data_IF_886560152611
#
_entry.id   IF_886560152611
#
_cell.length_a   1.000
_cell.length_b   1.000
_cell.length_c   1.000
_cell.angle_alpha   90.00
_cell.angle_beta   90.00
_cell.angle_gamma   90.00
#
_symmetry.space_group_name_H-M   'P 1'
#
loop_
_entity.id
_entity.type
_entity.pdbx_description
1 polymer ?
#
# COMPACT_ATOMS: atom_id res chain seq x y z
N UNK A 1 15.59 -19.39 4.30
CA UNK A 1 14.80 -18.99 3.26
C UNK A 1 13.60 -19.76 2.89
N UNK A 2 12.05 -18.63 2.86
CA UNK A 2 11.06 -18.98 2.51
C UNK A 2 10.59 -18.91 1.07
N UNK A 3 10.71 -19.86 0.57
CA UNK A 3 9.89 -19.90 -1.06
C UNK A 3 9.02 -20.37 -1.07
N UNK A 4 8.47 -20.96 -0.30
CA UNK A 4 6.79 -21.60 -0.12
C UNK A 4 5.71 -20.54 -0.78
N UNK A 5 5.81 -18.95 -0.06
CA UNK A 5 5.31 -18.13 -0.69
C UNK A 5 4.77 -17.93 -2.31
N UNK A 6 6.03 -18.44 -2.92
CA UNK A 6 6.56 -18.29 -4.21
C UNK A 6 6.14 -19.28 -5.25
N UNK A 7 5.35 -20.65 -4.60
CA UNK A 7 5.25 -21.74 -4.96
C UNK A 7 6.10 -23.16 -5.24
N UNK A 8 6.79 -22.94 -4.10
CA UNK A 8 7.74 -23.93 -4.53
C UNK A 8 7.70 -24.92 -2.67
N UNK A 9 7.73 -26.19 -3.69
CA UNK A 9 7.86 -27.19 -1.93
C UNK A 9 8.55 -27.01 -1.50
N UNK A 10 8.77 -27.83 0.08
CA UNK A 10 10.18 -27.23 0.46
C UNK A 10 11.41 -28.35 0.11
N UNK A 11 10.89 -29.44 -0.66
CA UNK A 11 11.90 -30.18 -1.21
C UNK A 11 12.51 -29.54 -2.23
N UNK A 12 11.31 -28.88 -3.13
CA UNK A 12 11.98 -27.75 -3.92
C UNK A 12 12.95 -26.86 -3.67
N UNK A 13 12.53 -26.41 -3.33
CA UNK A 13 13.68 -24.94 -2.48
C UNK A 13 14.77 -25.96 -2.17
N UNK A 14 14.85 -26.83 -1.59
CA UNK A 14 16.31 -27.16 -0.61
C UNK A 14 17.14 -27.90 -1.91
N UNK A 15 16.72 -28.16 -2.69
CA UNK A 15 16.94 -28.43 -4.56
C UNK A 15 17.42 -27.41 -5.08
N UNK A 16 17.15 -26.39 -5.28
CA UNK A 16 16.92 -25.08 -5.83
C UNK A 16 18.41 -24.42 -5.23
N UNK A 17 18.54 -24.51 -3.87
CA UNK A 17 19.34 -23.71 -3.26
C UNK A 17 20.44 -24.60 -2.95
N UNK A 18 20.61 -25.88 -3.27
CA UNK A 18 21.80 -26.74 -3.36
C UNK A 18 22.47 -26.54 -4.86
N UNK A 19 21.12 -26.80 -5.97
CA UNK A 19 21.90 -26.37 -7.52
C UNK A 19 22.21 -25.12 -7.39
N UNK A 20 21.90 -24.15 -6.73
CA UNK A 20 22.70 -22.54 -6.88
C UNK A 20 24.41 -22.86 -6.41
N UNK A 21 24.31 -23.67 -5.60
CA UNK A 21 25.90 -23.88 -5.25
C UNK A 21 27.06 -24.57 -6.27
N UNK A 22 25.93 -26.11 -7.01
CA UNK A 22 26.38 -26.70 -7.61
C UNK A 22 26.93 -26.79 -8.50
N UNK A 23 26.38 -25.56 -9.54
CA UNK A 23 25.67 -25.69 -10.42
C UNK A 23 27.07 -25.43 -11.53
N UNK A 24 27.09 -26.06 -12.75
CA UNK A 24 26.15 -27.25 -13.16
C UNK A 24 26.52 -28.63 -12.14
N UNK A 25 25.41 -29.04 -12.11
CA UNK A 25 25.82 -30.44 -10.98
C UNK A 25 25.22 -31.81 -11.22
N UNK A 26 25.27 -33.39 -11.03
CA UNK A 26 24.23 -34.12 -11.24
C UNK A 26 23.25 -34.19 -10.28
N UNK A 27 22.52 -34.81 -10.64
CA UNK A 27 21.05 -34.74 -9.34
C UNK A 27 21.91 -35.54 -8.00
N UNK A 28 22.70 -36.79 -8.62
CA UNK A 28 23.54 -37.79 -6.86
C UNK A 28 23.65 -36.35 -6.44
N UNK A 29 24.54 -35.49 -7.02
CA UNK A 29 25.48 -34.56 -6.31
C UNK A 29 24.65 -33.25 -5.51
N UNK A 30 23.67 -33.25 -6.12
CA UNK A 30 21.97 -31.98 -5.29
C UNK A 30 21.22 -32.99 -4.72
N UNK A 31 21.30 -34.40 -4.74
CA UNK A 31 20.74 -35.09 -3.65
C UNK A 31 21.53 -35.28 -2.35
N UNK A 32 23.02 -35.01 -2.20
CA UNK A 32 23.76 -35.35 -1.25
C UNK A 32 23.77 -33.82 -0.46
N UNK A 33 23.73 -33.01 -1.38
CA UNK A 33 23.89 -31.27 -1.20
C UNK A 33 22.92 -30.86 -0.05
N UNK A 34 21.85 -31.48 -0.90
CA UNK A 34 20.49 -30.90 -0.39
C UNK A 34 19.78 -31.82 0.66
N UNK A 35 20.66 -32.78 1.15
CA UNK A 35 20.32 -34.10 2.65
C UNK A 35 18.88 -34.57 2.00
N UNK A 36 18.42 -34.89 0.60
CA UNK A 36 17.43 -35.35 -0.08
C UNK A 36 17.59 -36.92 -0.46
N UNK A 37 16.70 -37.58 -0.46
CA UNK A 37 16.67 -39.07 -1.51
C UNK A 37 16.71 -38.63 -2.63
N UNK A 38 17.38 -39.68 -3.70
CA UNK A 38 17.60 -38.96 -4.50
C UNK A 38 16.38 -39.73 -5.49
N UNK A 39 15.08 -40.32 -5.50
CA UNK A 39 13.97 -40.42 -5.78
C UNK A 39 13.42 -38.72 -5.87
N UNK A 40 13.00 -38.43 -4.57
CA UNK A 40 12.46 -37.23 -4.55
C UNK A 40 13.63 -35.56 -4.93
N UNK A 41 14.74 -35.84 -5.27
CA UNK A 41 15.92 -35.10 -6.10
C UNK A 41 15.21 -34.80 -7.40
N UNK A 42 15.21 -36.05 -7.80
CA UNK A 42 15.24 -36.08 -9.06
C UNK A 42 13.82 -35.91 -9.80
N UNK A 43 12.46 -35.93 -8.72
CA UNK A 43 11.00 -35.04 -9.29
C UNK A 43 11.31 -33.87 -9.12
N UNK A 44 11.52 -33.63 -8.24
CA UNK A 44 12.08 -32.12 -7.82
C UNK A 44 12.19 -31.49 -9.23
N UNK A 45 13.66 -31.55 -9.47
CA UNK A 45 13.99 -31.21 -10.12
C UNK A 45 14.04 -31.25 -11.82
N UNK A 46 12.75 -32.73 -12.05
CA UNK A 46 11.98 -32.25 -13.39
C UNK A 46 10.62 -31.50 -12.93
N UNK A 47 10.21 -31.13 -11.86
CA UNK A 47 9.29 -30.39 -11.67
C UNK A 47 9.78 -28.52 -11.60
N UNK A 48 10.75 -28.23 -11.76
CA UNK A 48 11.38 -27.40 -11.40
C UNK A 48 12.25 -26.90 -12.99
N UNK A 49 12.52 -27.80 -13.84
CA UNK A 49 12.75 -28.45 -15.35
C UNK A 49 11.86 -27.62 -16.15
N UNK A 50 10.49 -28.45 -15.64
CA UNK A 50 9.30 -28.22 -16.33
C UNK A 50 8.59 -26.77 -15.98
N UNK A 51 8.86 -25.70 -14.75
CA UNK A 51 8.70 -24.56 -14.39
C UNK A 51 9.66 -23.71 -15.13
N UNK A 52 10.84 -23.79 -15.93
CA UNK A 52 11.77 -23.30 -16.14
C UNK A 52 12.92 -22.66 -15.39
N UNK A 53 12.78 -23.31 -14.27
CA UNK A 53 13.88 -23.09 -13.18
C UNK A 53 14.66 -23.44 -12.63
N UNK A 54 15.13 -24.46 -13.53
CA UNK A 54 16.47 -25.42 -13.84
C UNK A 54 16.36 -25.69 -15.07
N UNK A 55 17.53 -25.43 -15.87
CA UNK A 55 17.47 -26.45 -17.51
C UNK A 55 18.34 -27.47 -16.89
N UNK A 56 18.27 -28.59 -17.65
CA UNK A 56 18.81 -29.76 -17.96
C UNK A 56 20.30 -29.63 -19.25
N UNK A 57 21.17 -30.06 -18.76
CA UNK A 57 22.19 -30.39 -19.85
C UNK A 57 22.30 -31.44 -20.25
N UNK A 58 22.61 -31.61 -21.49
CA UNK A 58 22.46 -33.38 -21.86
C UNK A 58 24.04 -34.14 -21.54
N UNK A 59 23.89 -34.83 -21.62
CA UNK A 59 25.16 -36.00 -21.14
C UNK A 59 24.75 -37.17 -20.63
N UNK A 60 25.70 -38.00 -19.86
CA UNK A 60 25.40 -39.41 -19.15
C UNK A 60 26.81 -38.91 -18.28
N UNK A 61 26.30 -38.98 -17.16
CA UNK A 61 25.35 -38.22 -16.58
C UNK A 61 24.53 -36.72 -16.87
N UNK A 62 23.25 -36.85 -16.84
CA UNK A 62 22.59 -35.52 -17.24
C UNK A 62 23.16 -34.48 -16.08
N UNK A 63 23.29 -33.38 -16.39
CA UNK A 63 23.28 -32.47 -15.45
C UNK A 63 22.45 -31.17 -15.78
N UNK A 64 22.11 -30.26 -14.19
CA UNK A 64 21.36 -29.34 -14.31
C UNK A 64 21.66 -28.08 -13.80
N UNK A 65 21.10 -27.16 -14.54
CA UNK A 65 21.82 -25.53 -14.18
C UNK A 65 20.90 -24.90 -13.28
N UNK A 66 20.89 -23.86 -12.24
CA UNK A 66 19.51 -23.08 -11.49
C UNK A 66 19.45 -22.07 -12.49
N UNK A 67 18.36 -21.60 -12.85
CA UNK A 67 17.90 -19.92 -13.40
C UNK A 67 18.46 -19.37 -12.06
N UNK A 68 19.10 -18.03 -12.66
CA UNK A 68 19.92 -17.08 -12.16
C UNK A 68 19.08 -16.54 -11.05
N UNK A 69 19.45 -16.29 -10.13
CA UNK A 69 18.50 -15.75 -8.41
C UNK A 69 17.85 -14.48 -9.32
N UNK A 70 18.57 -13.35 -9.76
CA UNK A 70 17.87 -12.08 -10.13
C UNK A 70 16.69 -12.63 -11.29
N UNK A 71 17.18 -13.12 -12.15
CA UNK A 71 16.13 -13.63 -13.16
C UNK A 71 14.68 -14.32 -13.16
N UNK A 72 15.29 -15.24 -11.33
CA UNK A 72 14.07 -16.16 -11.09
C UNK A 72 13.35 -14.91 -10.58
N UNK A 73 13.85 -13.92 -9.33
CA UNK A 73 13.12 -13.32 -8.24
C UNK A 73 11.74 -12.11 -10.25
N UNK A 74 12.75 -11.74 -10.87
CA UNK A 74 12.27 -10.87 -11.69
C UNK A 74 11.09 -11.97 -12.40
N UNK A 75 11.37 -12.71 -12.76
CA UNK A 75 10.37 -13.69 -13.23
C UNK A 75 8.64 -13.94 -12.60
N UNK A 76 9.55 -14.22 -11.35
CA UNK A 76 8.17 -14.15 -10.30
C UNK A 76 7.54 -12.83 -9.78
N UNK A 77 7.90 -12.02 -9.72
CA UNK A 77 7.09 -10.40 -10.02
C UNK A 77 6.38 -10.41 -10.67
N UNK A 78 6.59 -10.69 -12.50
CA UNK A 78 6.20 -10.48 -13.96
C UNK A 78 4.73 -11.25 -13.47
N UNK A 79 4.99 -12.77 -12.97
CA UNK A 79 3.88 -13.89 -12.84
C UNK A 79 2.66 -13.25 -11.92
N UNK A 80 3.09 -13.31 -11.17
CA UNK A 80 2.67 -11.93 -9.86
C UNK A 80 1.65 -11.23 -10.19
N UNK A 81 1.76 -10.29 -10.80
CA UNK A 81 1.99 -9.22 -11.64
C UNK A 81 0.56 -9.26 -12.21
N UNK A 82 0.60 -10.40 -13.55
CA UNK A 82 -0.16 -10.80 -14.47
C UNK A 82 -1.19 -11.52 -13.82
N UNK A 83 -1.33 -12.23 -12.85
CA UNK A 83 -2.08 -12.75 -11.62
C UNK A 83 -3.03 -11.90 -11.55
N UNK A 84 -2.57 -10.99 -10.62
CA UNK A 84 -3.02 -9.90 -9.81
C UNK A 84 -4.24 -8.98 -11.01
N UNK A 85 -3.59 -8.39 -11.94
CA UNK A 85 -4.28 -8.23 -12.82
C UNK A 85 -5.44 -8.99 -13.60
N UNK A 86 -5.28 -10.29 -13.92
CA UNK A 86 -6.11 -10.87 -14.26
C UNK A 86 -7.44 -11.20 -13.46
N UNK A 87 -6.94 -11.25 -11.88
CA UNK A 87 -8.14 -11.31 -10.83
C UNK A 87 -8.89 -9.76 -10.99
N UNK A 88 -8.20 -9.00 -10.71
CA UNK A 88 -9.00 -7.33 -10.92
C UNK A 88 -9.63 -7.78 -12.29
N UNK A 89 -9.28 -8.11 -13.43
CA UNK A 89 -10.01 -8.26 -14.15
C UNK A 89 -11.69 -9.56 -14.31
N UNK A 90 -11.33 -10.63 -13.59
CA UNK A 90 -12.77 -11.11 -13.30
C UNK A 90 -13.30 -10.73 -11.95
N UNK A 91 -12.86 -9.91 -11.28
CA UNK A 91 -13.62 -9.20 -9.97
C UNK A 91 -14.34 -8.52 -10.54
N UNK A 92 -13.96 -7.27 -11.53
CA UNK A 92 -14.93 -6.51 -12.18
C UNK A 92 -15.74 -6.40 -13.10
N UNK A 93 -15.62 -8.40 -13.54
CA UNK A 93 -16.91 -8.66 -14.59
C UNK A 93 -17.92 -9.39 -13.45
N UNK A 94 -17.72 -9.10 -11.97
CA UNK A 94 -18.52 -9.96 -11.11
C UNK A 94 -19.33 -8.70 -11.05
N UNK A 95 -18.89 -7.71 -10.13
CA UNK A 95 -19.29 -6.21 -9.87
C UNK A 95 -20.34 -5.93 -10.57
N UNK A 96 -19.70 -5.45 -12.32
CA UNK A 96 -20.45 -5.21 -13.22
C UNK A 96 -21.84 -5.97 -13.17
N UNK A 97 -22.14 -7.18 -12.72
CA UNK A 97 -23.08 -8.06 -12.71
C UNK A 97 -24.23 -7.73 -11.87
N UNK A 98 -23.18 -7.00 -10.97
CA UNK A 98 -24.59 -6.38 -9.54
C UNK A 98 -24.82 -5.31 -10.02
N UNK A 99 -24.56 -4.56 -10.69
CA UNK A 99 -24.61 -2.87 -11.01
C UNK A 99 -26.49 -2.86 -11.41
N UNK A 100 -27.09 -3.85 -11.49
CA UNK A 100 -28.37 -3.65 -12.22
C UNK A 100 -29.56 -2.78 -11.18
N UNK A 101 -28.85 -2.61 -9.89
CA UNK A 101 -29.50 -1.76 -8.90
C UNK A 101 -28.72 -1.66 -7.48
N UNK A 102 -27.52 -0.58 -7.27
CA UNK A 102 -26.80 -0.70 -6.02
C UNK A 102 -26.67 0.79 -6.00
N UNK A 103 -27.19 0.99 -4.82
CA UNK A 103 -26.83 2.26 -4.31
C UNK A 103 -25.65 2.41 -4.46
N UNK A 104 -24.63 3.67 -3.86
CA UNK A 104 -22.82 3.37 -4.38
C UNK A 104 -22.87 3.19 -2.43
N UNK A 105 -22.04 2.44 -2.42
CA UNK A 105 -21.82 1.63 -1.81
C UNK A 105 -20.72 2.41 -0.31
N UNK A 106 -21.27 2.26 1.39
CA UNK A 106 -20.43 2.69 2.17
C UNK A 106 -19.46 2.12 2.21
N UNK A 107 -18.03 1.50 2.36
CA UNK A 107 -17.58 0.86 2.54
C UNK A 107 -16.96 0.96 4.41
N UNK A 108 -17.16 -0.14 5.28
CA UNK A 108 -17.35 0.24 6.84
C UNK A 108 -15.17 -0.07 6.62
N UNK A 109 -14.75 0.50 7.55
CA UNK A 109 -12.53 0.61 7.83
C UNK A 109 -12.98 0.34 9.18
N UNK A 110 -13.09 -1.16 9.56
CA UNK A 110 -12.97 -1.74 10.91
C UNK A 110 -11.60 -0.93 11.82
N UNK A 111 -10.55 -1.07 11.23
CA UNK A 111 -9.14 -0.36 12.23
C UNK A 111 -8.46 0.35 11.49
N UNK A 112 -6.82 0.90 12.06
CA UNK A 112 -6.15 1.50 11.85
C UNK A 112 -5.72 1.05 10.33
N UNK A 113 -4.96 -0.39 9.76
CA UNK A 113 -4.45 -0.78 9.29
C UNK A 113 -5.82 -0.51 7.63
N UNK A 114 -6.54 -0.47 7.68
CA UNK A 114 -7.78 -0.78 6.63
C UNK A 114 -7.89 0.77 6.22
N UNK A 115 -7.96 1.55 7.40
CA UNK A 115 -8.18 2.95 6.65
C UNK A 115 -7.11 3.44 6.02
N UNK A 116 -5.65 3.55 6.33
CA UNK A 116 -4.71 3.72 5.65
C UNK A 116 -4.39 3.51 4.70
N UNK A 117 -4.41 1.93 4.80
CA UNK A 117 -4.31 1.27 3.17
C UNK A 117 -5.62 1.94 2.10
N UNK A 118 -7.01 1.95 2.42
CA UNK A 118 -7.79 2.65 1.40
C UNK A 118 -7.38 4.22 1.03
N UNK A 119 -6.95 4.93 2.24
CA UNK A 119 -6.51 6.03 1.79
C UNK A 119 -5.19 6.64 1.13
N UNK A 120 -4.24 5.42 1.19
CA UNK A 120 -3.19 4.85 0.35
C UNK A 120 -3.65 4.84 -1.33
N UNK A 121 -4.78 4.18 -1.20
CA UNK A 121 -5.13 3.47 -2.63
C UNK A 121 -5.69 4.40 -3.53
N UNK A 122 -6.92 5.60 -2.65
CA UNK A 122 -7.39 6.56 -3.31
C UNK A 122 -6.06 7.66 -3.43
N UNK A 123 -5.29 7.39 -3.02
CA UNK A 123 -4.23 8.80 -3.07
C UNK A 123 -3.25 8.42 -4.72
N UNK A 124 -2.89 7.13 -4.56
CA UNK A 124 -2.27 6.60 -5.26
C UNK A 124 -3.12 6.06 -6.95
N UNK A 125 -4.58 6.19 -6.94
CA UNK A 125 -5.09 6.06 -7.96
C UNK A 125 -5.50 8.07 -8.28
N UNK A 126 -5.26 8.82 -7.78
CA UNK A 126 -5.49 10.03 -8.20
C UNK A 126 -5.32 10.42 -9.10
N UNK A 127 -5.73 11.66 -10.05
CA UNK A 127 -5.36 12.17 -11.24
C UNK A 127 -5.40 13.72 -11.39
N UNK A 128 -6.65 13.95 -10.52
CA UNK A 128 -6.68 15.60 -10.79
C UNK A 128 -6.28 16.53 -9.44
N UNK A 129 -7.42 15.54 -8.18
CA UNK A 129 -7.09 16.63 -6.64
C UNK A 129 -7.35 15.48 -6.01
N UNK A 130 -6.24 15.95 -4.71
CA UNK A 130 -6.59 14.89 -3.64
C UNK A 130 -6.79 16.78 -2.61
N UNK A 131 -7.87 16.35 -1.63
CA UNK A 131 -8.09 17.36 -0.43
C UNK A 131 -7.90 16.20 0.86
N UNK A 132 -7.32 16.82 1.56
CA UNK A 132 -7.14 15.92 2.95
C UNK A 132 -6.66 16.54 4.33
N UNK A 133 -7.72 16.53 5.13
CA UNK A 133 -7.10 16.03 6.89
C UNK A 133 -6.74 15.47 7.29
N UNK A 134 -5.40 15.39 8.00
CA UNK A 134 -4.90 14.30 8.42
C UNK A 134 -4.20 14.92 9.76
N UNK A 135 -4.64 13.57 11.20
CA UNK A 135 -4.41 14.23 11.80
C UNK A 135 -3.24 13.63 12.70
N UNK A 136 -2.43 13.65 13.75
CA UNK A 136 -1.46 13.21 14.49
C UNK A 136 -0.88 11.31 14.71
N UNK A 137 -1.74 11.11 14.18
CA UNK A 137 -1.66 9.42 14.72
C UNK A 137 -1.67 8.71 12.62
N UNK A 138 -1.31 10.00 11.79
CA UNK A 138 -1.20 9.00 10.51
C UNK A 138 -0.17 9.36 9.64
N UNK A 139 1.09 10.01 10.45
CA UNK A 139 1.92 10.06 9.42
C UNK A 139 2.19 9.24 8.29
N UNK A 140 2.30 8.05 7.94
CA UNK A 140 2.69 7.23 6.90
C UNK A 140 2.07 7.77 6.02
N UNK A 141 0.93 8.41 6.00
CA UNK A 141 0.09 8.76 4.78
C UNK A 141 0.80 9.79 3.90
N UNK A 142 1.63 10.70 4.74
CA UNK A 142 2.66 11.66 4.06
C UNK A 142 3.34 11.32 2.74
N UNK A 143 3.91 10.32 2.44
CA UNK A 143 4.81 9.83 1.46
C UNK A 143 3.46 9.86 0.01
N UNK A 144 2.40 9.12 0.24
CA UNK A 144 1.04 8.52 -0.50
C UNK A 144 0.83 10.28 -0.85
N UNK A 145 0.85 11.26 -0.13
CA UNK A 145 -0.01 12.78 -0.31
C UNK A 145 0.78 13.14 -0.86
N UNK A 146 1.92 12.89 -0.90
CA UNK A 146 3.54 13.75 -1.38
C UNK A 146 3.14 14.58 -3.12
N UNK A 147 2.53 15.00 -3.51
CA UNK A 147 2.57 15.39 -5.05
C UNK A 147 3.59 15.52 -6.05
N UNK A 148 4.58 15.38 -5.16
CA UNK A 148 6.34 16.09 -6.18
C UNK A 148 6.25 15.00 -7.21
N UNK A 149 5.81 13.73 -7.35
CA UNK A 149 6.09 13.00 -8.35
C UNK A 149 4.85 13.09 -9.58
N UNK A 150 3.60 13.91 -9.46
CA UNK A 150 2.78 14.09 -10.49
C UNK A 150 2.27 15.27 -10.57
N UNK A 151 2.77 15.99 -11.63
CA UNK A 151 2.99 17.52 -12.10
C UNK A 151 1.37 18.14 -11.92
N UNK A 152 0.30 17.22 -13.04
CA UNK A 152 -1.05 17.78 -12.80
C UNK A 152 -1.71 17.18 -11.70
N UNK A 153 -1.53 17.01 -10.33
CA UNK A 153 -2.15 16.05 -9.52
C UNK A 153 -2.29 17.36 -8.44
N UNK A 154 -3.65 18.24 -8.44
CA UNK A 154 -3.21 19.39 -7.10
C UNK A 154 -3.68 18.79 -5.84
N UNK A 155 -2.80 18.66 -5.02
CA UNK A 155 -2.97 17.88 -3.80
C UNK A 155 -2.48 19.02 -2.68
N UNK A 156 -3.86 19.13 -1.77
CA UNK A 156 -4.16 20.11 -0.36
C UNK A 156 -4.20 19.51 0.91
N UNK A 157 -2.88 18.94 1.45
CA UNK A 157 -3.33 18.60 2.59
C UNK A 157 -3.36 19.77 3.77
N UNK A 158 -3.94 19.62 4.55
CA UNK A 158 -4.22 20.81 6.39
C UNK A 158 -3.38 19.21 7.19
N UNK A 159 -2.61 19.56 8.06
CA UNK A 159 -1.79 18.56 8.83
C UNK A 159 -2.22 19.16 9.96
N UNK A 160 -2.80 18.15 11.24
CA UNK A 160 -3.11 18.67 12.50
C UNK A 160 -2.44 17.91 13.55
N UNK A 161 -1.41 19.03 13.85
CA UNK A 161 -0.30 18.52 14.77
C UNK A 161 0.79 17.88 14.74
N UNK A 162 1.00 17.12 13.59
CA UNK A 162 1.90 16.55 13.06
C UNK A 162 3.11 17.25 12.08
N UNK A 163 4.82 16.61 12.03
CA UNK A 163 5.77 17.11 10.71
C UNK A 163 4.81 16.55 9.25
N UNK A 164 4.77 17.66 8.67
CA UNK A 164 3.96 17.80 7.59
C UNK A 164 4.62 17.31 6.60
N UNK A 165 4.21 16.87 5.16
CA UNK A 165 4.85 16.84 4.26
C UNK A 165 5.73 17.99 3.24
N UNK A 166 6.43 18.56 2.64
CA UNK A 166 6.81 19.64 1.92
C UNK A 166 5.65 19.92 1.37
N UNK A 167 4.82 21.97 1.83
CA UNK A 167 3.99 21.80 0.77
C UNK A 167 2.23 21.27 1.88
N UNK A 168 2.22 20.79 2.63
CA UNK A 168 0.99 20.95 3.33
C UNK A 168 0.83 22.22 4.25
N UNK A 169 -0.17 22.36 4.50
CA UNK A 169 -0.85 23.37 5.53
C UNK A 169 -0.57 22.74 7.02
N UNK A 170 0.39 23.41 7.55
CA UNK A 170 0.83 23.02 9.40
C UNK A 170 -0.81 23.76 10.17
N UNK A 171 -1.48 23.27 10.86
CA UNK A 171 -2.32 24.04 11.87
C UNK A 171 -1.91 22.98 13.56
N UNK A 172 -0.87 23.72 14.25
CA UNK A 172 -0.74 22.80 15.48
C UNK A 172 -1.80 23.41 15.94
N UNK A 173 -2.63 22.23 16.28
CA UNK A 173 -4.07 22.36 16.98
C UNK A 173 -3.16 21.67 18.50
N UNK A 174 -3.90 21.78 19.69
CA UNK A 174 -3.36 20.72 20.83
C UNK A 174 -4.59 19.47 20.64
N UNK A 175 -4.16 18.40 20.95
CA UNK A 175 -4.64 16.78 21.50
C UNK A 175 -5.98 16.92 21.37
N UNK A 176 -6.66 17.22 22.62
CA UNK A 176 -7.52 17.50 23.22
C UNK A 176 -8.72 18.69 22.96
N UNK A 177 -8.15 19.20 21.65
CA UNK A 177 -8.70 20.07 21.10
C UNK A 177 -9.17 19.78 20.12
N UNK A 178 -8.06 19.27 19.30
CA UNK A 178 -9.03 18.04 18.09
C UNK A 178 -9.89 17.34 18.05
N UNK A 179 -9.70 16.64 18.83
CA UNK A 179 -10.86 15.37 19.97
C UNK A 179 -12.12 15.84 20.38
N UNK A 180 -12.25 17.17 20.97
CA UNK A 180 -13.48 17.67 21.39
C UNK A 180 -13.91 18.26 20.26
N UNK A 181 -13.48 18.51 18.60
CA UNK A 181 -13.83 19.02 18.04
C UNK A 181 -14.43 18.09 16.22
N UNK A 182 -13.51 17.12 16.74
CA UNK A 182 -13.50 15.75 15.23
C UNK A 182 -14.15 14.68 16.44
N UNK A 183 -14.76 14.65 17.72
CA UNK A 183 -15.21 13.51 18.11
C UNK A 183 -13.51 12.41 18.27
N UNK A 184 -12.64 12.69 18.18
CA UNK A 184 -11.46 12.06 17.89
C UNK A 184 -10.14 12.40 16.90
N UNK A 185 -9.35 11.31 16.78
CA UNK A 185 -8.28 12.26 15.87
C UNK A 185 -8.75 11.90 14.39
N UNK A 186 -8.82 13.26 13.51
CA UNK A 186 -9.36 12.86 11.94
C UNK A 186 -8.19 12.46 10.98
N UNK A 187 -8.93 11.78 10.13
CA UNK A 187 -8.65 11.41 8.77
C UNK A 187 -9.73 11.87 7.94
N UNK A 188 -9.71 12.46 6.55
CA UNK A 188 -10.62 13.01 5.74
C UNK A 188 -9.97 13.14 4.77
N UNK A 189 -10.15 12.62 3.49
CA UNK A 189 -9.77 12.67 2.07
C UNK A 189 -10.66 12.87 1.38
N UNK A 190 -10.33 13.25 -0.11
CA UNK A 190 -10.99 13.22 -0.91
C UNK A 190 -10.48 13.20 -2.72
N UNK A 191 -10.71 12.21 -2.98
CA UNK A 191 -9.54 11.98 -4.35
C UNK A 191 -10.52 12.40 -5.26
N UNK A 192 -10.45 13.01 -6.87
CA UNK A 192 -10.89 13.44 -7.66
C UNK A 192 -12.53 13.78 -7.87
N UNK A 193 -12.57 14.25 -6.40
CA UNK A 193 -14.59 14.48 -6.50
C UNK A 193 -15.31 12.92 -6.64
N UNK A 194 -14.57 11.84 -6.80
CA UNK A 194 -15.08 10.42 -6.89
C UNK A 194 -15.29 9.66 -5.60
N UNK A 195 -14.32 9.59 -4.61
CA UNK A 195 -14.19 8.95 -3.59
C UNK A 195 -14.00 9.63 -2.29
N UNK A 196 -15.02 9.60 -1.04
CA UNK A 196 -14.65 10.18 0.36
C UNK A 196 -14.24 9.13 1.07
N UNK A 197 -13.31 9.25 1.73
CA UNK A 197 -12.87 8.89 3.40
C UNK A 197 -12.68 9.46 4.18
N UNK A 198 -13.48 9.03 5.72
CA UNK A 198 -13.68 10.07 7.01
C UNK A 198 -13.18 8.66 7.86
N UNK A 199 -12.47 9.47 9.00
CA UNK A 199 -12.16 7.88 9.74
C UNK A 199 -11.46 8.90 10.84
N UNK A 200 -11.76 8.46 11.75
CA UNK A 200 -11.02 8.96 13.68
C UNK A 200 -10.35 8.14 14.10
N UNK A 201 -9.34 8.43 14.75
CA UNK A 201 -9.20 7.92 16.10
C UNK A 201 -9.14 8.12 17.21
N UNK A 202 -9.78 7.21 17.98
CA UNK A 202 -9.48 7.08 19.72
C UNK A 202 -8.95 6.47 20.32
N UNK A 203 -8.77 6.44 21.91
CA UNK A 203 -8.10 6.01 22.79
C UNK A 203 -8.18 4.53 22.20
N UNK A 204 -7.08 3.77 21.72
CA UNK A 204 -6.49 2.37 21.07
C UNK A 204 -7.58 2.14 20.05
N UNK A 205 -7.86 2.72 19.06
CA UNK A 205 -8.91 2.08 17.86
C UNK A 205 -8.71 3.41 17.07
N UNK A 206 -8.82 2.85 15.43
CA UNK A 206 -8.91 3.86 14.38
C UNK A 206 -10.04 3.17 13.67
N UNK A 207 -11.21 3.82 13.46
CA UNK A 207 -12.27 3.72 12.66
C UNK A 207 -13.00 4.37 11.25
N UNK A 208 -13.45 3.92 10.55
CA UNK A 208 -13.94 4.94 8.99
C UNK A 208 -14.77 3.94 8.62
N UNK A 209 -15.30 5.28 7.38
CA UNK A 209 -16.15 5.02 5.93
C UNK A 209 -15.23 5.30 4.94
N UNK A 210 -15.50 3.95 3.64
CA UNK A 210 -14.85 5.24 2.06
C UNK A 210 -16.02 4.91 1.62
N UNK A 211 -16.26 5.87 0.67
CA UNK A 211 -17.86 6.04 0.31
C UNK A 211 -17.34 6.85 -1.37
N UNK A 212 -18.23 6.19 -2.50
CA UNK A 212 -18.26 7.12 -3.77
C UNK A 212 -19.89 7.85 -3.94
N UNK A 213 -20.82 7.42 -2.53
CA UNK A 213 -21.72 8.44 -3.23
C UNK A 213 -21.61 9.79 -3.14
N UNK A 214 -22.76 9.65 -4.50
CA UNK A 214 -23.00 10.87 -5.14
C UNK A 214 -23.21 12.05 -4.23
N UNK A 215 -24.18 11.79 -3.07
CA UNK A 215 -24.11 13.23 -2.53
C UNK A 215 -23.20 13.22 -1.42
N UNK A 216 -22.33 12.42 -0.48
CA UNK A 216 -21.22 12.05 0.70
C UNK A 216 -20.17 13.00 -0.34
N UNK A 217 -19.52 12.59 -1.08
CA UNK A 217 -18.61 12.92 -1.83
C UNK A 217 -18.34 14.28 -1.81
N UNK A 218 -19.15 15.10 -2.56
CA UNK A 218 -19.50 16.11 -2.45
C UNK A 218 -19.59 17.39 -1.17
N UNK A 219 -20.34 16.57 -0.25
CA UNK A 219 -20.15 17.28 1.54
C UNK A 219 -18.96 17.17 1.95
N UNK A 220 -18.74 16.01 2.21
CA UNK A 220 -16.64 15.80 2.34
C UNK A 220 -16.04 16.70 1.52
N UNK A 221 -15.96 17.21 0.86
CA UNK A 221 -15.10 17.96 -0.22
C UNK A 221 -15.57 19.09 0.24
N UNK A 222 -16.77 19.60 0.46
CA UNK A 222 -17.16 20.91 0.90
C UNK A 222 -16.29 21.43 2.70
N UNK A 223 -16.80 20.40 3.00
CA UNK A 223 -16.24 20.24 4.38
C UNK A 223 -14.58 20.65 4.51
N UNK A 224 -13.65 19.74 3.54
CA UNK A 224 -12.39 20.10 3.57
C UNK A 224 -11.93 21.57 3.10
N UNK A 225 -12.80 21.56 2.09
CA UNK A 225 -12.29 22.93 1.36
C UNK A 225 -12.33 24.18 2.53
N UNK A 226 -13.37 24.10 3.38
CA UNK A 226 -13.23 25.12 4.10
C UNK A 226 -12.45 24.52 5.52
N UNK A 227 -12.26 23.85 5.67
CA UNK A 227 -11.13 23.40 6.75
C UNK A 227 -9.80 23.92 6.12
N UNK A 228 -9.36 23.28 4.85
CA UNK A 228 -8.24 24.17 4.45
C UNK A 228 -7.98 25.75 4.22
N UNK A 229 -9.06 26.15 3.81
CA UNK A 229 -9.35 27.82 4.06
C UNK A 229 -9.20 28.35 5.60
N UNK A 230 -10.11 27.71 6.25
CA UNK A 230 -9.27 28.01 8.06
C UNK A 230 -7.97 27.95 7.91
N UNK A 231 -7.26 26.80 7.84
CA UNK A 231 -5.95 26.37 7.65
C UNK A 231 -4.47 27.32 7.47
N UNK A 232 -5.23 28.08 6.26
CA UNK A 232 -4.37 28.99 5.78
C UNK A 232 -4.79 30.42 6.67
N UNK A 233 -5.17 30.68 7.19
CA UNK A 233 -5.22 32.03 7.90
C UNK A 233 -5.07 31.92 9.41
N UNK A 234 -3.83 32.73 9.62
CA UNK A 234 -3.35 32.93 11.18
C UNK A 234 -4.11 32.71 12.13
N UNK A 235 -4.39 32.29 13.15
CA UNK A 235 -5.31 32.26 14.18
C UNK A 235 -5.10 33.16 14.95
N UNK A 236 -5.95 34.26 15.71
CA UNK A 236 -6.21 35.16 16.33
C UNK A 236 -5.38 35.12 17.37
N UNK A 237 -4.99 33.45 18.36
CA UNK A 237 -3.81 33.53 19.08
C UNK A 237 -2.55 33.63 18.59
N UNK A 238 -2.18 33.39 17.59
CA UNK A 238 -0.69 33.76 16.88
C UNK A 238 -0.55 35.12 16.99
N UNK A 239 -1.41 35.84 16.78
CA UNK A 239 -1.30 37.96 17.42
C UNK A 239 -0.95 38.35 18.28
N UNK A 240 -1.08 37.10 19.28
CA UNK A 240 -1.16 37.49 20.95
C UNK A 240 0.38 37.42 21.12
N UNK A 241 1.13 36.24 20.61
CA UNK A 241 2.67 35.78 21.10
C UNK A 241 3.33 36.93 20.56
N UNK A 242 3.26 37.26 19.19
CA UNK A 242 3.98 38.64 18.35
C UNK A 242 3.91 39.65 19.03
N UNK A 243 2.67 40.03 19.81
CA UNK A 243 3.30 41.28 20.91
C UNK A 243 3.63 41.37 21.97
N UNK A 244 3.68 40.23 22.54
CA UNK A 244 4.34 40.14 24.00
C UNK A 244 6.06 39.80 23.56
N UNK A 245 6.69 39.17 22.22
CA UNK A 245 7.53 39.58 21.98
C UNK A 245 8.52 40.91 21.33
N UNK A 246 7.27 42.02 21.64
CA UNK A 246 7.79 42.87 20.86
C UNK A 246 7.77 44.24 22.06
N UNK A 247 7.44 43.88 22.99
CA UNK A 247 7.02 44.70 24.11
C UNK A 247 8.75 44.23 25.36
N UNK A 248 9.54 43.10 25.11
CA UNK A 248 10.19 42.61 25.79
C UNK A 248 11.40 43.29 25.06
N UNK A 249 11.95 44.50 24.58
CA UNK A 249 12.97 45.15 24.01
C UNK A 249 13.40 46.63 23.90
#
# INVERSE_FOLDING_TARGET
MDLARFGFTSTEAKVYLALLRLSPATGYAVAREAGLARANTYGALETLATRGIVARLPGRPARFVAEDPEALVSRLGRQSQRDLEQLARQLATVERRRDGAQAPAVTLLADRNAVLERCAVCADGAREEILAVVGPWAPELYPALGGSARPHLVVKVLSLGSPAPKGAIMRPVPVPEIESYWGGLPIALVADRRVAVCAVATAGAATGVSSEHPALVPFVRHLLRRELALGATPHPSDAHSDREARRGT
#
